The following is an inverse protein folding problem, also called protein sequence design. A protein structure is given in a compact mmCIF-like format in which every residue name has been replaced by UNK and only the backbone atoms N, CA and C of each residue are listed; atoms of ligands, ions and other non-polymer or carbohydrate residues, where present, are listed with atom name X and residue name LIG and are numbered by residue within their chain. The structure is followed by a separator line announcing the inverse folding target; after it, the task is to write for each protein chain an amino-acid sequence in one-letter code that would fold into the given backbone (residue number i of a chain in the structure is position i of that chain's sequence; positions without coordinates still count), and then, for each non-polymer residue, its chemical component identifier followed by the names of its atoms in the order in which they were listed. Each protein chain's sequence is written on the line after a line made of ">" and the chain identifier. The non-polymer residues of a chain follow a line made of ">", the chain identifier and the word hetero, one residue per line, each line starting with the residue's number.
data_IF_740918801497
#
_entry.id   IF_740918801497
#
_cell.length_a   1.000
_cell.length_b   1.000
_cell.length_c   1.000
_cell.angle_alpha   90.00
_cell.angle_beta   90.00
_cell.angle_gamma   90.00
#
_symmetry.space_group_name_H-M   'P 1'
#
loop_
_entity.id
_entity.type
_entity.pdbx_description
1 polymer ?
#
# COMPACT_ATOMS: atom_id res chain seq x y z
N UNK A 1 61.44 30.59 60.19
CA UNK A 1 61.02 30.80 61.91
C UNK A 1 60.13 29.69 62.39
N UNK A 2 60.32 28.50 62.92
CA UNK A 2 60.11 28.25 63.92
C UNK A 2 58.91 28.52 64.48
N UNK A 3 57.91 27.08 64.80
CA UNK A 3 58.26 26.56 65.82
C UNK A 3 57.21 24.71 66.06
N UNK A 4 57.57 24.25 66.53
CA UNK A 4 57.37 23.04 66.96
C UNK A 4 56.33 23.13 67.85
N UNK A 5 55.75 22.07 68.38
CA UNK A 5 55.17 21.34 69.78
C UNK A 5 54.43 20.29 69.17
N UNK A 6 54.55 19.15 69.32
CA UNK A 6 54.52 17.58 69.70
C UNK A 6 53.70 17.59 71.18
N UNK A 7 53.07 15.93 71.08
CA UNK A 7 52.56 15.38 71.97
C UNK A 7 50.98 15.87 72.55
N UNK A 8 50.53 14.63 73.19
CA UNK A 8 50.29 13.21 73.78
C UNK A 8 49.05 12.46 73.09
N UNK A 9 49.12 10.85 73.55
CA UNK A 9 48.15 10.37 73.47
C UNK A 9 47.77 10.21 74.73
N UNK A 10 46.33 9.14 74.19
CA UNK A 10 45.27 9.10 74.99
C UNK A 10 44.62 7.79 74.15
N UNK A 11 44.80 6.35 74.94
CA UNK A 11 43.75 5.41 74.30
C UNK A 11 42.86 5.18 75.16
N UNK A 12 41.70 5.42 74.69
CA UNK A 12 40.42 4.72 75.03
C UNK A 12 39.55 3.66 74.22
N UNK A 13 39.69 2.43 74.55
CA UNK A 13 38.70 1.41 74.04
C UNK A 13 37.40 1.47 74.25
N UNK A 14 36.51 1.29 73.23
CA UNK A 14 35.03 1.13 73.18
C UNK A 14 34.74 -0.09 72.19
N UNK A 15 33.70 -0.70 73.26
CA UNK A 15 33.32 -1.54 71.99
C UNK A 15 32.37 -1.35 70.87
N UNK A 16 32.45 -2.01 69.75
CA UNK A 16 32.38 -1.97 68.38
C UNK A 16 30.55 -2.92 68.84
N UNK A 17 29.33 -1.98 68.94
CA UNK A 17 27.94 -3.02 68.65
C UNK A 17 28.10 -2.60 67.03
N UNK A 18 28.05 -4.08 66.49
CA UNK A 18 28.09 -3.97 64.80
C UNK A 18 26.05 -3.37 64.74
N UNK A 19 26.41 -2.40 63.49
CA UNK A 19 24.94 -1.97 63.11
C UNK A 19 25.32 -2.70 61.56
N UNK A 20 24.81 -4.09 61.19
CA UNK A 20 24.08 -4.33 59.87
C UNK A 20 23.55 -3.48 59.23
N UNK A 21 24.15 -2.64 58.61
CA UNK A 21 23.62 -1.70 57.62
C UNK A 21 22.94 -3.30 56.42
N UNK A 22 21.64 -3.07 56.31
CA UNK A 22 20.71 -3.25 55.41
C UNK A 22 20.73 -2.42 54.03
N UNK A 23 21.65 -2.69 53.00
CA UNK A 23 21.57 -2.14 52.09
C UNK A 23 20.50 -2.17 51.08
N UNK A 24 19.30 -1.44 50.61
CA UNK A 24 18.30 -1.50 49.57
C UNK A 24 18.89 -1.72 48.59
N UNK A 25 18.28 -2.79 48.14
CA UNK A 25 18.21 -3.88 47.19
C UNK A 25 17.66 -2.42 45.68
N UNK A 26 18.31 -1.93 45.06
CA UNK A 26 17.84 -1.32 44.22
C UNK A 26 16.93 -2.00 43.19
N UNK A 27 15.43 -2.10 43.01
CA UNK A 27 15.05 -2.90 42.62
C UNK A 27 15.56 -2.44 40.77
N UNK A 28 15.79 -3.17 40.45
CA UNK A 28 15.98 -3.47 38.80
C UNK A 28 14.98 -2.63 38.05
N UNK A 29 14.84 -1.38 37.32
CA UNK A 29 13.46 -1.16 36.59
C UNK A 29 12.94 -2.49 35.60
N UNK A 30 12.11 -3.20 35.58
CA UNK A 30 11.24 -4.02 35.06
C UNK A 30 11.46 -3.35 33.27
N UNK A 31 12.71 -4.12 32.51
CA UNK A 31 12.29 -4.17 31.29
C UNK A 31 11.24 -3.62 30.80
N UNK A 32 10.37 -2.38 30.07
CA UNK A 32 9.67 -2.53 29.27
C UNK A 32 9.89 -3.25 28.49
N UNK A 33 8.91 -4.45 28.28
CA UNK A 33 8.41 -5.14 26.86
C UNK A 33 8.34 -3.69 26.21
N UNK A 34 9.52 -3.58 24.91
CA UNK A 34 8.83 -3.00 23.30
C UNK A 34 7.55 -3.23 23.29
N UNK A 35 6.31 -2.33 22.81
CA UNK A 35 5.14 -2.86 21.96
C UNK A 35 5.09 -3.87 21.04
N UNK A 36 5.66 -5.18 21.45
CA UNK A 36 5.28 -5.78 19.90
C UNK A 36 4.79 -5.44 18.69
N UNK A 37 5.58 -5.24 17.87
CA UNK A 37 4.86 -4.31 16.83
C UNK A 37 4.09 -4.87 15.95
N UNK A 38 2.75 -4.40 16.27
CA UNK A 38 1.49 -4.88 15.45
C UNK A 38 1.20 -4.39 14.47
N UNK A 39 2.12 -4.86 13.45
CA UNK A 39 2.17 -5.11 11.94
C UNK A 39 1.52 -6.58 11.60
N UNK A 40 0.72 -6.53 10.94
CA UNK A 40 0.12 -7.73 10.65
C UNK A 40 0.14 -7.55 8.88
N UNK A 41 0.68 -8.56 7.91
CA UNK A 41 1.05 -9.14 6.95
C UNK A 41 -0.31 -10.17 6.29
N UNK A 42 -0.96 -9.62 5.43
CA UNK A 42 -1.68 -10.36 4.70
C UNK A 42 -1.39 -10.06 3.08
N UNK A 43 -1.97 -11.06 2.34
CA UNK A 43 -2.40 -11.84 0.65
C UNK A 43 -3.21 -12.09 0.40
N UNK A 44 -3.76 -11.30 -0.80
CA UNK A 44 -5.25 -11.69 -1.00
C UNK A 44 -5.00 -12.03 -2.49
N UNK A 45 -6.05 -13.25 -3.14
CA UNK A 45 -6.03 -13.54 -4.25
C UNK A 45 -7.04 -12.19 -5.48
N UNK A 46 -6.99 -11.69 -5.82
CA UNK A 46 -7.58 -10.17 -6.49
C UNK A 46 -8.08 -10.78 -7.99
N UNK A 47 -8.90 -10.89 -8.18
CA UNK A 47 -9.78 -10.05 -9.11
C UNK A 47 -10.93 -9.55 -9.50
N UNK A 48 -10.99 -8.53 -10.69
CA UNK A 48 -12.11 -7.03 -10.72
C UNK A 48 -12.03 -6.69 -12.21
N UNK A 49 -12.69 -5.65 -12.24
CA UNK A 49 -12.87 -5.41 -13.27
C UNK A 49 -12.39 -3.23 -13.74
N UNK A 50 -12.60 -2.54 -14.64
CA UNK A 50 -12.34 -1.03 -14.98
C UNK A 50 -13.22 -0.91 -15.84
N UNK A 51 -13.85 -0.18 -15.39
CA UNK A 51 -15.15 0.76 -16.50
C UNK A 51 -14.22 1.72 -16.76
N UNK A 52 -14.25 1.77 -18.26
CA UNK A 52 -13.68 2.85 -19.37
C UNK A 52 -14.85 3.99 -19.63
N UNK A 53 -15.02 4.69 -19.05
CA UNK A 53 -16.13 6.06 -19.39
C UNK A 53 -16.39 6.59 -20.71
N UNK A 54 -14.76 6.64 -20.84
CA UNK A 54 -15.07 7.15 -22.84
C UNK A 54 -15.50 6.33 -23.97
N UNK A 55 -15.09 5.32 -23.51
CA UNK A 55 -15.22 3.95 -24.71
C UNK A 55 -16.83 3.02 -24.47
N UNK A 56 -17.11 3.39 -23.00
CA UNK A 56 -18.67 2.66 -22.63
C UNK A 56 -18.31 1.37 -22.66
N UNK A 57 -16.90 0.82 -22.31
CA UNK A 57 -16.28 -0.78 -22.49
C UNK A 57 -15.76 -0.88 -20.45
N UNK A 58 -16.19 -2.07 -20.70
CA UNK A 58 -15.60 -2.90 -19.38
C UNK A 58 -14.12 -3.62 -19.63
N UNK A 59 -13.40 -3.65 -19.18
CA UNK A 59 -12.01 -4.66 -18.49
C UNK A 59 -11.80 -5.70 -17.63
N UNK A 60 -11.72 -6.76 -17.88
CA UNK A 60 -11.67 -7.48 -16.53
C UNK A 60 -9.88 -7.23 -16.27
N UNK A 61 -10.14 -7.28 -15.04
CA UNK A 61 -8.57 -7.36 -14.20
C UNK A 61 -8.11 -8.68 -13.55
N UNK A 62 -7.11 -9.08 -13.55
CA UNK A 62 -6.56 -10.42 -12.83
C UNK A 62 -6.85 -11.90 -13.82
N UNK A 63 -6.56 -13.20 -12.78
CA UNK A 63 -6.21 -12.90 -11.48
C UNK A 63 -4.99 -12.42 -10.95
N UNK A 64 -5.06 -11.52 -9.74
CA UNK A 64 -3.21 -10.72 -9.67
C UNK A 64 -3.70 -11.55 -8.34
N UNK A 65 -2.48 -10.42 -7.09
CA UNK A 65 -2.29 -10.35 -6.41
C UNK A 65 -1.99 -9.10 -4.99
N UNK A 66 -2.65 -9.17 -3.56
CA UNK A 66 -2.55 -7.74 -3.76
C UNK A 66 -2.07 -8.27 -1.77
N UNK A 67 -0.92 -7.49 -2.13
CA UNK A 67 -0.19 -7.66 -0.69
C UNK A 67 -0.08 -6.59 0.07
N UNK A 68 -0.46 -6.85 1.59
CA UNK A 68 -1.22 -5.56 2.48
C UNK A 68 0.32 -6.00 3.72
N UNK A 69 0.24 -4.66 4.32
CA UNK A 69 0.75 -4.75 5.54
C UNK A 69 0.05 -3.61 6.38
N UNK A 70 -0.61 -3.89 7.24
CA UNK A 70 -0.96 -3.11 8.54
C UNK A 70 -0.42 -2.97 9.98
N UNK A 71 -0.49 -1.70 9.96
CA UNK A 71 -0.59 -1.49 11.38
C UNK A 71 -1.84 -1.40 12.15
N UNK A 72 -1.79 -2.47 13.47
CA UNK A 72 -2.52 -2.24 14.24
C UNK A 72 -2.74 -1.16 15.21
N UNK A 73 -1.76 -0.65 15.35
CA UNK A 73 -1.71 0.73 16.52
C UNK A 73 -2.00 1.90 15.77
N UNK A 74 -1.46 2.36 14.46
CA UNK A 74 -2.27 3.21 13.96
C UNK A 74 -3.06 3.34 12.95
N UNK A 75 -3.54 2.33 12.86
CA UNK A 75 -4.73 1.27 11.96
C UNK A 75 -4.10 2.14 10.55
N UNK A 76 -3.12 2.49 10.01
CA UNK A 76 -2.55 2.76 8.82
C UNK A 76 -2.11 1.12 7.88
N UNK A 77 -2.09 1.08 6.71
CA UNK A 77 -2.31 0.19 5.67
C UNK A 77 -1.13 0.73 5.01
N UNK A 78 -0.62 -0.35 3.98
CA UNK A 78 0.53 -0.31 2.62
C UNK A 78 -0.01 -1.38 2.12
N UNK A 79 0.44 -1.11 1.15
CA UNK A 79 -0.29 -2.18 -0.02
C UNK A 79 0.69 -1.88 -1.39
N UNK A 80 0.68 -3.31 -2.12
CA UNK A 80 1.39 -3.46 -3.71
C UNK A 80 0.21 -4.52 -4.39
N UNK A 81 -0.43 -3.85 -4.73
CA UNK A 81 -1.26 -4.85 -6.50
C UNK A 81 -0.55 -5.58 -7.52
N UNK A 82 -0.30 -6.59 -8.17
CA UNK A 82 0.34 -6.72 -9.23
C UNK A 82 -1.08 -7.67 -9.67
N UNK A 83 -1.20 -6.93 -11.11
CA UNK A 83 -1.66 -7.46 -11.92
C UNK A 83 -1.44 -7.61 -13.10
N UNK A 84 -1.80 -8.76 -14.13
CA UNK A 84 -0.81 -9.46 -15.34
C UNK A 84 -1.70 -8.28 -16.11
N UNK A 85 -1.28 -8.07 -17.63
CA UNK A 85 -1.84 -7.34 -18.43
C UNK A 85 -3.25 -7.82 -18.81
N UNK A 86 -3.60 -6.73 -18.66
CA UNK A 86 -5.45 -6.69 -18.86
C UNK A 86 -5.84 -6.52 -20.41
N UNK A 87 -6.93 -7.29 -21.02
CA UNK A 87 -7.29 -6.75 -22.43
C UNK A 87 -8.82 -6.88 -22.43
N UNK A 88 -8.97 -5.43 -23.51
CA UNK A 88 -10.16 -4.65 -23.69
C UNK A 88 -10.57 -4.37 -24.91
N UNK A 89 -11.54 -4.93 -25.49
CA UNK A 89 -12.31 -4.72 -26.56
C UNK A 89 -13.41 -3.98 -26.92
N UNK A 90 -13.35 -3.14 -27.75
CA UNK A 90 -14.64 -2.09 -28.08
C UNK A 90 -14.94 -1.49 -29.12
N UNK A 91 -15.72 -1.08 -29.48
CA UNK A 91 -16.57 -0.36 -30.96
C UNK A 91 -16.16 1.18 -31.28
N UNK A 92 -15.03 1.84 -31.24
CA UNK A 92 -15.05 3.13 -31.87
C UNK A 92 -16.13 3.60 -32.96
N UNK A 93 -16.55 4.15 -32.56
CA UNK A 93 -17.70 5.04 -32.98
C UNK A 93 -19.13 3.88 -33.50
N UNK A 94 -19.08 3.47 -32.73
CA UNK A 94 -20.07 1.86 -32.91
C UNK A 94 -19.58 1.12 -34.21
N UNK A 95 -18.82 1.42 -34.76
CA UNK A 95 -18.69 0.23 -35.76
C UNK A 95 -17.53 -0.10 -35.69
N UNK A 96 -15.92 0.66 -35.34
CA UNK A 96 -14.87 -0.20 -35.57
C UNK A 96 -14.13 -1.15 -34.70
N UNK A 97 -14.22 -2.32 -34.94
CA UNK A 97 -13.83 -2.83 -33.55
C UNK A 97 -12.25 -2.52 -33.21
N UNK A 98 -12.07 -2.55 -31.63
CA UNK A 98 -10.51 -1.94 -31.75
C UNK A 98 -10.06 -3.10 -30.47
N UNK A 99 -9.35 -3.58 -30.24
CA UNK A 99 -8.67 -4.37 -29.02
C UNK A 99 -7.68 -3.55 -28.69
N UNK A 100 -7.29 -3.80 -27.50
CA UNK A 100 -6.41 -2.95 -26.42
C UNK A 100 -5.57 -4.22 -25.29
N UNK A 101 -4.60 -4.13 -25.01
CA UNK A 101 -3.90 -4.87 -24.11
C UNK A 101 -2.94 -3.18 -23.15
N UNK A 102 -3.22 -3.57 -21.91
CA UNK A 102 -2.90 -2.54 -20.72
C UNK A 102 -2.11 -2.98 -19.71
N UNK A 103 -1.28 -2.61 -19.45
CA UNK A 103 -0.91 -2.79 -17.95
C UNK A 103 -1.26 -1.92 -16.91
N UNK A 104 -1.19 -2.27 -15.39
CA UNK A 104 -1.57 -1.24 -14.62
C UNK A 104 -0.05 -1.30 -13.40
N UNK A 105 0.93 -0.29 -14.06
CA UNK A 105 2.03 -0.61 -13.07
C UNK A 105 1.89 0.69 -11.69
N UNK A 106 1.87 -0.54 -10.94
CA UNK A 106 1.72 0.72 -9.09
C UNK A 106 3.22 1.06 -9.35
N UNK A 107 3.11 2.78 -9.02
CA UNK A 107 4.19 3.60 -8.73
C UNK A 107 4.35 3.59 -6.97
N UNK A 108 5.42 2.95 -6.47
CA UNK A 108 5.31 2.86 -4.87
C UNK A 108 4.01 1.88 -4.20
N UNK A 109 4.11 2.60 -3.20
CA UNK A 109 3.00 1.46 -2.37
C UNK A 109 1.88 2.06 -2.37
N UNK A 110 0.65 1.78 -2.40
CA UNK A 110 -0.47 1.91 -2.10
C UNK A 110 -0.51 2.33 -0.33
N UNK A 111 -1.53 3.76 -0.23
CA UNK A 111 -1.31 3.59 1.64
C UNK A 111 -2.62 3.90 1.65
N UNK A 112 -3.05 3.63 3.15
CA UNK A 112 -4.53 3.96 3.41
C UNK A 112 -4.69 3.83 5.01
N UNK A 113 -6.30 3.55 5.29
CA UNK A 113 -6.55 3.13 6.91
C UNK A 113 -7.41 2.33 6.94
N UNK A 114 -7.12 1.40 8.02
CA UNK A 114 -8.08 0.18 8.16
C UNK A 114 -9.01 0.80 9.53
N UNK A 115 -10.47 0.17 9.42
CA UNK A 115 -11.15 0.62 10.96
C UNK A 115 -11.49 -0.86 11.17
N UNK A 116 -10.50 -1.33 11.60
CA UNK A 116 -10.60 -2.93 12.56
C UNK A 116 -12.31 -2.90 13.53
N UNK A 117 -12.87 -2.16 13.71
CA UNK A 117 -14.19 -1.98 14.17
C UNK A 117 -15.21 -2.48 13.12
N UNK A 118 -15.12 -1.89 12.23
CA UNK A 118 -16.04 -1.76 11.09
C UNK A 118 -15.79 -2.33 9.98
N UNK A 119 -14.56 -2.82 9.94
CA UNK A 119 -13.98 -3.67 8.65
C UNK A 119 -13.50 -2.77 7.57
N UNK A 120 -14.14 -1.19 7.54
CA UNK A 120 -14.03 -0.51 6.64
C UNK A 120 -12.39 0.11 6.27
N UNK A 121 -12.17 -0.10 4.90
CA UNK A 121 -10.67 0.27 4.26
C UNK A 121 -11.07 1.14 3.51
N UNK A 122 -10.15 2.20 3.26
CA UNK A 122 -9.94 3.25 2.44
C UNK A 122 -8.48 3.30 2.11
N UNK A 123 -8.18 2.82 0.66
CA UNK A 123 -6.76 3.52 -0.11
C UNK A 123 -6.55 4.08 -1.09
N UNK A 124 -5.70 4.45 -1.45
CA UNK A 124 -5.02 5.44 -2.30
C UNK A 124 -3.84 4.45 -3.02
N UNK A 125 -3.24 4.44 -4.26
CA UNK A 125 -3.06 4.33 -4.96
C UNK A 125 -2.52 5.01 -6.25
N UNK A 126 -1.43 5.39 -7.06
CA UNK A 126 -0.87 5.94 -7.58
C UNK A 126 -0.02 4.76 -8.85
N UNK A 127 -0.82 4.67 -9.98
CA UNK A 127 -0.56 3.95 -11.16
C UNK A 127 -0.13 4.63 -12.66
N UNK A 128 0.60 4.10 -13.33
CA UNK A 128 1.15 4.25 -14.52
C UNK A 128 0.10 3.27 -15.57
N UNK A 129 -0.69 3.69 -16.02
CA UNK A 129 -1.38 2.72 -17.11
C UNK A 129 -0.28 2.86 -18.63
N UNK A 130 0.21 1.50 -18.80
CA UNK A 130 0.90 1.53 -19.84
C UNK A 130 0.55 0.41 -21.16
N UNK A 131 0.18 1.18 -21.91
CA UNK A 131 -0.79 0.04 -23.63
C UNK A 131 0.32 -0.38 -24.16
N UNK A 132 0.39 -1.56 -23.93
CA UNK A 132 1.16 -2.69 -24.85
C UNK A 132 0.58 -3.14 -25.94
N UNK A 133 -0.46 -3.09 -26.36
CA UNK A 133 -1.06 -3.43 -27.80
C UNK A 133 -1.78 -3.25 -28.19
N UNK A 134 -2.64 -2.63 -29.54
CA UNK A 134 -3.50 -1.53 -30.25
C UNK A 134 -3.52 -2.19 -31.18
N UNK A 135 -4.75 -3.10 -31.54
CA UNK A 135 -5.21 -3.24 -32.61
C UNK A 135 -6.83 -2.44 -33.29
N UNK A 136 -6.67 -2.11 -34.72
CA UNK A 136 -7.72 -1.50 -34.96
C UNK A 136 -8.35 -2.07 -36.52
N UNK A 137 -9.43 -2.73 -36.24
CA UNK A 137 -10.45 -3.57 -37.15
C UNK A 137 -8.96 -5.00 -37.57
N UNK A 138 -8.82 -5.52 -36.47
CA UNK A 138 -8.15 -6.53 -36.53
C UNK A 138 -6.53 -6.44 -37.50
N UNK A 139 -6.05 -5.02 -37.55
CA UNK A 139 -5.02 -4.66 -37.97
C UNK A 139 -3.78 -4.19 -36.96
N UNK A 140 -3.00 -4.56 -36.08
CA UNK A 140 -1.88 -4.27 -35.53
C UNK A 140 -1.43 -2.62 -35.26
N UNK A 141 -1.31 -1.63 -34.77
CA UNK A 141 -0.99 -0.16 -34.58
C UNK A 141 0.22 -0.27 -33.63
N UNK A 142 1.07 0.01 -34.43
CA UNK A 142 3.03 0.38 -33.29
C UNK A 142 2.42 1.78 -32.66
N UNK A 143 2.56 1.09 -31.23
CA UNK A 143 2.45 2.25 -30.32
C UNK A 143 3.30 2.57 -29.47
N UNK A 144 4.62 1.94 -29.53
CA UNK A 144 5.88 1.90 -29.11
C UNK A 144 6.02 1.43 -27.53
N UNK A 145 6.95 0.74 -26.97
CA UNK A 145 7.19 0.07 -26.02
C UNK A 145 7.37 1.16 -24.60
N UNK A 146 6.83 2.23 -25.05
CA UNK A 146 6.60 3.54 -23.76
C UNK A 146 5.54 4.05 -24.07
N UNK A 147 4.65 3.72 -24.26
CA UNK A 147 3.40 3.83 -24.38
C UNK A 147 2.57 3.98 -23.19
N UNK A 148 2.97 5.09 -22.11
CA UNK A 148 1.85 5.40 -21.49
C UNK A 148 1.44 6.85 -20.97
N UNK A 149 0.64 6.68 -19.90
CA UNK A 149 0.30 7.86 -19.23
C UNK A 149 1.20 8.07 -17.77
N UNK A 150 0.89 9.66 -17.67
CA UNK A 150 1.49 10.13 -16.69
C UNK A 150 0.63 9.59 -15.36
N UNK A 151 1.26 9.34 -14.28
CA UNK A 151 0.95 8.57 -12.93
C UNK A 151 -0.89 8.83 -12.90
N UNK A 152 -1.71 7.97 -12.43
CA UNK A 152 -3.01 8.55 -12.35
C UNK A 152 -3.07 7.98 -10.97
N UNK A 153 -3.82 9.16 -9.82
CA UNK A 153 -4.17 8.36 -8.62
C UNK A 153 -5.35 7.72 -8.55
N UNK A 154 -5.64 6.47 -8.04
CA UNK A 154 -6.67 5.54 -7.70
C UNK A 154 -7.20 5.38 -6.38
N UNK A 155 -7.89 5.85 -5.78
CA UNK A 155 -8.65 6.06 -4.63
C UNK A 155 -9.55 4.93 -4.65
N UNK A 156 -9.54 3.73 -3.44
CA UNK A 156 -10.88 3.31 -3.32
C UNK A 156 -11.07 2.62 -1.94
N UNK A 157 -12.84 2.28 -1.67
CA UNK A 157 -12.99 2.05 -0.62
C UNK A 157 -13.79 0.85 -0.87
N UNK A 158 -13.86 0.32 0.58
CA UNK A 158 -14.77 -1.17 1.08
C UNK A 158 -16.12 -0.90 0.80
N UNK A 159 -16.63 -1.71 0.39
CA UNK A 159 -18.21 -2.06 0.11
C UNK A 159 -18.48 -2.82 1.58
N UNK A 160 -19.46 -2.63 1.46
CA UNK A 160 -20.62 -3.38 2.59
C UNK A 160 -20.35 -4.50 2.64
N UNK A 161 -20.36 -5.72 3.84
CA UNK A 161 -19.47 -6.58 3.87
C UNK A 161 -18.01 -7.34 3.52
N UNK A 162 -17.42 -6.24 3.08
CA UNK A 162 -16.00 -6.64 3.05
C UNK A 162 -15.24 -7.01 4.29
N UNK A 163 -14.13 -7.90 4.67
CA UNK A 163 -13.92 -8.21 5.52
C UNK A 163 -12.46 -8.22 5.39
N UNK A 164 -11.43 -7.67 6.68
CA UNK A 164 -9.96 -8.16 6.28
C UNK A 164 -9.54 -9.41 6.06
N UNK A 165 -10.31 -10.14 6.36
CA UNK A 165 -9.51 -11.57 6.88
C UNK A 165 -10.24 -12.87 5.42
N UNK A 166 -11.51 -12.27 4.99
CA UNK A 166 -12.03 -12.90 4.12
C UNK A 166 -12.28 -12.43 2.97
N UNK A 167 -11.95 -10.48 2.75
CA UNK A 167 -11.48 -10.41 1.67
C UNK A 167 -12.93 -9.76 1.44
N UNK A 168 -13.55 -9.29 0.74
CA UNK A 168 -14.85 -8.21 -0.07
C UNK A 168 -14.47 -7.78 -1.40
N UNK A 169 -15.39 -7.10 -2.02
CA UNK A 169 -15.32 -5.65 -2.78
C UNK A 169 -14.75 -4.18 -2.19
N UNK A 170 -13.64 -3.86 -3.04
CA UNK A 170 -13.26 -2.43 -2.82
C UNK A 170 -13.59 -1.58 -4.34
N UNK A 171 -14.05 -0.70 -4.19
CA UNK A 171 -14.45 0.00 -5.25
C UNK A 171 -14.14 1.53 -5.40
N UNK A 172 -13.78 2.34 -6.55
CA UNK A 172 -13.44 3.64 -7.00
C UNK A 172 -13.64 4.20 -7.79
N UNK A 173 -13.84 5.28 -8.06
CA UNK A 173 -13.46 6.33 -9.58
C UNK A 173 -12.24 6.67 -9.80
N UNK A 174 -11.76 6.93 -10.79
CA UNK A 174 -9.99 7.35 -10.69
C UNK A 174 -10.45 8.05 -12.85
N UNK A 175 -9.50 9.22 -12.50
CA UNK A 175 -9.13 9.89 -14.10
C UNK A 175 -8.13 9.17 -14.79
N UNK A 176 -8.36 8.75 -16.18
CA UNK A 176 -6.74 8.61 -16.84
C UNK A 176 -6.68 9.74 -17.52
N UNK A 177 -5.31 9.95 -17.11
CA UNK A 177 -4.58 11.22 -18.17
C UNK A 177 -4.16 10.56 -19.79
N UNK A 178 -3.17 11.65 -19.72
CA UNK A 178 -2.77 11.41 -21.60
C UNK A 178 -2.00 10.76 -21.40
N UNK A 179 -1.97 9.88 -23.06
CA UNK A 179 -0.81 9.08 -23.11
C UNK A 179 0.26 9.73 -23.83
N UNK A 180 1.33 9.23 -23.86
CA UNK A 180 2.93 9.83 -24.38
C UNK A 180 3.40 8.71 -24.65
N UNK A 181 4.55 9.26 -26.00
CA UNK A 181 5.11 8.17 -26.78
C UNK A 181 4.78 6.84 -27.35
N UNK A 182 3.26 7.09 -27.48
CA UNK A 182 2.27 6.28 -28.70
C UNK A 182 2.77 6.40 -29.92
N UNK A 183 3.91 7.03 -30.46
CA UNK A 183 3.78 7.17 -31.97
C UNK A 183 3.26 7.93 -32.48
N UNK A 184 3.04 7.55 -33.51
CA UNK A 184 1.43 8.10 -34.32
C UNK A 184 -0.28 7.89 -34.28
N UNK A 185 0.02 7.13 -32.84
CA UNK A 185 -1.24 6.79 -32.54
C UNK A 185 -1.68 7.85 -30.89
N UNK A 186 -0.51 8.56 -30.91
CA UNK A 186 -0.75 9.27 -29.74
C UNK A 186 -1.92 9.95 -29.56
N UNK A 187 -2.17 10.93 -30.86
CA UNK A 187 -3.24 11.80 -30.95
C UNK A 187 -4.52 10.84 -30.71
N UNK A 188 -4.90 10.02 -31.73
CA UNK A 188 -5.71 9.56 -31.32
C UNK A 188 -6.74 8.50 -30.22
N UNK A 189 -5.13 8.21 -29.52
CA UNK A 189 -5.46 7.06 -28.06
C UNK A 189 -6.00 8.64 -27.31
N UNK A 190 -5.12 9.66 -27.67
CA UNK A 190 -5.99 10.73 -26.51
C UNK A 190 -7.19 11.71 -26.78
N UNK A 191 -7.74 11.51 -28.15
CA UNK A 191 -8.66 11.70 -28.39
C UNK A 191 -10.10 11.12 -27.55
N UNK A 192 -9.75 9.82 -27.77
CA UNK A 192 -10.98 8.53 -27.10
C UNK A 192 -10.96 7.99 -25.61
N UNK A 193 -9.59 8.28 -25.08
CA UNK A 193 -9.47 6.63 -23.66
C UNK A 193 -9.45 7.98 -22.40
N UNK A 194 -8.40 9.42 -22.84
CA UNK A 194 -8.44 10.04 -21.50
C UNK A 194 -9.25 10.48 -21.35
N UNK A 195 -9.50 11.07 -19.84
CA UNK A 195 -10.95 11.55 -18.77
C UNK A 195 -11.27 11.14 -17.79
N UNK A 196 -11.98 11.94 -17.01
CA UNK A 196 -12.90 11.66 -15.61
C UNK A 196 -13.93 10.48 -15.61
N UNK A 197 -14.17 9.79 -14.51
CA UNK A 197 -15.30 9.42 -14.10
C UNK A 197 -15.06 7.51 -14.71
N UNK A 198 -14.01 7.83 -15.01
CA UNK A 198 -13.62 5.90 -14.93
C UNK A 198 -13.86 5.40 -13.33
N UNK A 199 -14.52 4.25 -13.60
CA UNK A 199 -14.67 3.22 -12.30
C UNK A 199 -13.39 1.62 -12.08
N UNK A 200 -13.31 1.60 -11.18
CA UNK A 200 -12.93 0.29 -10.48
C UNK A 200 -13.68 -0.77 -9.70
N UNK A 201 -13.41 -1.63 -9.73
CA UNK A 201 -14.08 -2.52 -8.82
C UNK A 201 -13.15 -4.06 -8.59
N UNK A 202 -12.46 -4.26 -7.45
CA UNK A 202 -11.56 -4.79 -7.52
C UNK A 202 -11.93 -6.21 -6.32
N UNK A 203 -12.11 -6.90 -6.42
CA UNK A 203 -12.79 -8.46 -5.43
C UNK A 203 -11.66 -8.95 -5.05
N UNK A 204 -11.34 -9.11 -3.19
CA UNK A 204 -10.41 -9.96 -3.04
C UNK A 204 -10.67 -11.52 -1.64
N UNK A 205 -10.00 -11.74 -2.57
CA UNK A 205 -10.42 -13.48 -1.66
C UNK A 205 -10.05 -13.54 -0.62
N UNK A 206 -9.96 -14.47 0.28
CA UNK A 206 -9.59 -14.87 1.22
C UNK A 206 -8.43 -14.14 1.42
N UNK A 207 -7.90 -13.75 2.59
CA UNK A 207 -6.59 -13.34 2.78
C UNK A 207 -5.82 -14.12 3.48
N UNK A 208 -4.32 -14.45 3.14
CA UNK A 208 -3.43 -15.60 3.91
C UNK A 208 -2.85 -14.76 4.15
N UNK A 209 -2.52 -14.71 6.09
CA UNK A 209 -1.67 -14.20 6.77
C UNK A 209 -0.06 -14.52 6.49
N UNK A 210 0.78 -13.65 6.16
CA UNK A 210 1.98 -13.79 6.07
C UNK A 210 2.76 -13.82 7.11
N UNK A 211 3.64 -14.76 7.46
CA UNK A 211 4.70 -15.43 8.37
C UNK A 211 5.59 -14.58 8.79
#
# INVERSE_FOLDING_TARGET
>A
MRRRLTLLAASAAAAVAGIAAATPALASPAARTAPSDSIVSVSYPVTGSTFIKAIGSTIDLGPGTLSTTADLTTSTLTGTLTLPPATGSFKELGLIPVTATTEMIQDGTATGTVNFTTNAVTTTATDTIKLTSLKVAGVPILVGPSCETSPATIAVSSEAGFNVLNGGTLSGTYTIPPFAHCGLATLLINLTLPGPGNTISLTLGKGTLGS
#
